data_IF_277845855267
#
_entry.id   IF_277845855267
#
_cell.length_a   1.000
_cell.length_b   1.000
_cell.length_c   1.000
_cell.angle_alpha   90.00
_cell.angle_beta   90.00
_cell.angle_gamma   90.00
#
_symmetry.space_group_name_H-M   'P 1'
#
loop_
_entity.id
_entity.type
_entity.pdbx_description
1 polymer ?
#
# COMPACT_ATOMS: atom_id res chain seq x y z
N UNK A 1 9.94 -6.03 11.30
CA UNK A 1 10.41 -5.85 12.72
C UNK A 1 11.47 -6.62 13.38
N UNK A 2 11.73 -8.08 12.66
CA UNK A 2 12.65 -8.72 12.30
C UNK A 2 14.32 -7.90 11.83
N UNK A 3 13.97 -7.31 10.57
CA UNK A 3 15.16 -6.58 9.64
C UNK A 3 15.67 -5.31 10.48
N UNK A 4 14.44 -5.04 11.35
CA UNK A 4 15.15 -3.66 12.11
C UNK A 4 16.01 -4.61 13.19
N UNK A 5 15.92 -4.82 13.70
CA UNK A 5 16.57 -5.71 15.08
C UNK A 5 18.24 -6.15 14.23
N UNK A 6 18.02 -7.20 13.19
CA UNK A 6 19.11 -7.70 12.20
C UNK A 6 20.29 -6.56 11.65
N UNK A 7 19.26 -5.39 11.10
CA UNK A 7 19.97 -4.13 11.36
C UNK A 7 21.06 -3.35 11.92
N UNK A 8 19.60 -2.94 13.30
CA UNK A 8 20.49 -2.83 14.54
C UNK A 8 22.25 -3.90 14.99
N UNK A 9 22.08 -5.09 15.08
CA UNK A 9 22.69 -5.97 14.72
C UNK A 9 24.37 -5.53 14.28
N UNK A 10 23.81 -5.71 13.19
CA UNK A 10 24.76 -5.11 12.38
C UNK A 10 25.57 -3.75 11.83
N UNK A 11 24.27 -2.92 12.14
CA UNK A 11 25.23 -1.50 12.88
C UNK A 11 26.26 -1.64 14.40
N UNK A 12 25.63 -2.64 15.54
CA UNK A 12 26.42 -2.90 16.27
C UNK A 12 27.78 -3.41 16.08
N UNK A 13 28.20 -4.19 15.54
CA UNK A 13 29.01 -5.18 15.00
C UNK A 13 29.78 -4.44 14.03
N UNK A 14 29.37 -3.33 13.28
CA UNK A 14 30.44 -2.50 12.18
C UNK A 14 30.37 -1.30 12.81
N UNK A 15 30.14 -1.03 14.10
CA UNK A 15 30.66 0.45 14.65
C UNK A 15 29.85 1.54 14.32
N UNK A 16 28.68 1.51 13.23
CA UNK A 16 27.78 2.00 12.31
C UNK A 16 26.66 2.44 13.46
N UNK A 17 26.80 4.31 13.62
CA UNK A 17 25.54 4.98 14.07
C UNK A 17 24.67 5.16 12.92
N UNK A 18 23.49 3.61 13.40
CA UNK A 18 22.28 3.76 11.78
C UNK A 18 21.25 3.96 12.98
N UNK A 19 20.89 3.64 14.44
CA UNK A 19 19.54 3.84 14.95
C UNK A 19 20.12 5.08 16.32
N UNK A 20 18.68 6.22 16.47
CA UNK A 20 18.68 6.54 17.49
C UNK A 20 17.53 6.85 18.20
N UNK A 21 17.69 6.39 19.69
CA UNK A 21 16.65 6.27 20.52
C UNK A 21 15.24 7.32 20.03
N UNK A 22 15.28 8.09 19.88
CA UNK A 22 14.99 9.65 19.74
C UNK A 22 13.99 9.16 18.05
N UNK A 23 14.85 9.18 17.44
CA UNK A 23 14.03 8.79 16.34
C UNK A 23 13.29 7.85 15.99
N UNK A 24 14.23 6.37 16.68
CA UNK A 24 13.28 5.20 16.48
C UNK A 24 11.84 5.35 17.33
N UNK A 25 11.90 6.48 18.35
CA UNK A 25 10.80 6.19 19.32
C UNK A 25 9.77 7.18 18.27
N UNK A 26 10.01 8.26 17.75
CA UNK A 26 9.27 8.60 16.73
C UNK A 26 8.39 8.01 15.31
N UNK A 27 9.08 7.30 14.98
CA UNK A 27 9.05 6.46 14.01
C UNK A 27 8.20 5.21 14.34
N UNK A 28 8.35 4.79 15.13
CA UNK A 28 7.39 3.65 15.86
C UNK A 28 6.41 4.66 16.37
N UNK A 29 6.21 5.03 17.27
CA UNK A 29 4.98 6.18 17.30
C UNK A 29 4.05 6.62 16.55
N UNK A 30 4.71 7.14 14.92
CA UNK A 30 3.64 7.71 14.15
C UNK A 30 2.87 6.38 13.58
N UNK A 31 4.29 5.22 12.81
CA UNK A 31 3.78 4.27 12.80
C UNK A 31 2.01 3.29 13.69
N UNK A 32 2.21 3.42 14.97
CA UNK A 32 0.82 3.31 15.61
C UNK A 32 0.05 3.99 15.66
N UNK A 33 0.46 5.04 15.24
CA UNK A 33 -1.06 6.19 15.49
C UNK A 33 -1.10 6.27 14.36
N UNK A 34 -0.48 5.95 12.89
CA UNK A 34 -1.38 5.79 11.41
C UNK A 34 -2.05 4.57 11.24
N UNK A 35 -1.77 3.29 12.06
CA UNK A 35 -2.21 2.14 12.32
C UNK A 35 -4.03 2.59 12.74
N UNK A 36 -3.87 2.75 14.13
CA UNK A 36 -5.08 3.40 14.32
C UNK A 36 -5.82 3.86 13.83
N UNK A 37 -5.54 5.12 13.03
CA UNK A 37 -6.35 6.05 12.19
C UNK A 37 -6.72 4.94 11.16
N UNK A 38 -5.73 4.19 10.46
CA UNK A 38 -5.47 3.33 9.03
C UNK A 38 -6.90 2.12 9.67
N UNK A 39 -7.42 1.94 10.88
CA UNK A 39 -8.69 0.72 11.01
C UNK A 39 -9.35 1.41 10.62
N UNK A 40 -10.24 2.71 10.67
CA UNK A 40 -11.19 3.32 10.52
C UNK A 40 -11.53 3.89 8.87
N UNK A 41 -9.85 4.09 8.14
CA UNK A 41 -10.36 4.61 7.21
C UNK A 41 -10.18 2.83 6.26
N UNK A 42 -9.37 1.97 6.44
CA UNK A 42 -10.03 0.45 5.75
C UNK A 42 -11.04 -0.05 5.79
N UNK A 43 -11.92 0.40 6.83
CA UNK A 43 -13.49 -0.46 6.66
C UNK A 43 -14.02 1.05 5.56
N UNK A 44 -14.00 2.02 5.50
CA UNK A 44 -14.80 3.17 4.83
C UNK A 44 -14.53 2.95 3.74
N UNK A 45 -12.95 2.26 2.67
CA UNK A 45 -12.71 2.22 1.50
C UNK A 45 -14.02 0.47 0.97
N UNK A 46 -13.78 0.01 1.99
CA UNK A 46 -14.84 -1.30 1.05
C UNK A 46 -15.66 -1.11 0.29
N UNK A 47 -16.64 0.26 0.94
CA UNK A 47 -17.96 0.37 0.16
C UNK A 47 -17.59 0.90 -0.96
N UNK A 48 -16.82 1.77 -1.65
CA UNK A 48 -15.95 2.63 -2.50
C UNK A 48 -15.81 1.58 -3.56
N UNK A 49 -15.14 0.68 -3.20
CA UNK A 49 -14.44 -0.57 -3.53
C UNK A 49 -15.49 -1.51 -4.30
N UNK A 50 -16.28 -1.45 -3.49
CA UNK A 50 -17.19 -2.52 -3.78
C UNK A 50 -18.14 -2.14 -4.91
N UNK A 51 -18.44 -0.65 -5.40
CA UNK A 51 -19.24 0.17 -6.07
C UNK A 51 -18.91 0.34 -7.71
N UNK A 52 -17.16 0.49 -6.99
CA UNK A 52 -16.22 0.34 -8.45
C UNK A 52 -16.46 -1.12 -9.15
N UNK A 53 -16.22 -2.07 -8.13
CA UNK A 53 -16.23 -3.20 -8.61
C UNK A 53 -17.50 -4.04 -9.47
N UNK A 54 -18.50 -3.64 -8.82
CA UNK A 54 -19.73 -3.86 -9.13
C UNK A 54 -20.53 -3.22 -10.64
N UNK A 55 -19.68 -1.71 -10.48
CA UNK A 55 -20.08 -0.75 -11.79
C UNK A 55 -19.79 -1.07 -12.88
N UNK A 56 -18.03 -2.34 -12.74
CA UNK A 56 -17.67 -2.51 -14.15
C UNK A 56 -17.87 -4.12 -14.24
N UNK A 57 -19.02 -4.70 -13.30
CA UNK A 57 -19.01 -5.60 -13.74
C UNK A 57 -19.18 -6.30 -15.22
N UNK A 58 -20.18 -5.53 -15.84
CA UNK A 58 -20.83 -5.59 -17.14
C UNK A 58 -19.73 -5.67 -18.42
N UNK A 59 -18.66 -4.28 -17.87
CA UNK A 59 -17.49 -4.28 -19.04
C UNK A 59 -16.27 -5.92 -19.11
N UNK A 60 -16.37 -6.55 -17.30
CA UNK A 60 -15.46 -7.70 -17.21
C UNK A 60 -16.33 -8.64 -18.11
N UNK A 61 -18.08 -8.87 -17.94
CA UNK A 61 -18.32 -10.16 -18.34
C UNK A 61 -18.06 -10.03 -19.95
N UNK A 62 -17.80 -8.65 -20.92
CA UNK A 62 -17.96 -8.90 -21.83
C UNK A 62 -16.25 -8.97 -22.53
N UNK A 63 -15.77 -8.55 -21.65
CA UNK A 63 -13.87 -8.73 -21.84
C UNK A 63 -13.92 -10.10 -22.19
N UNK A 64 -14.31 -10.83 -20.72
CA UNK A 64 -13.73 -12.20 -20.37
C UNK A 64 -14.72 -13.12 -21.32
N UNK A 65 -15.78 -12.70 -22.04
CA UNK A 65 -16.76 -13.27 -23.32
C UNK A 65 -16.02 -13.53 -24.49
N UNK A 66 -15.32 -12.48 -25.04
CA UNK A 66 -14.45 -11.88 -25.85
C UNK A 66 -13.98 -13.43 -26.34
N UNK A 67 -13.92 -13.46 -27.74
CA UNK A 67 -13.22 -14.28 -28.36
C UNK A 67 -11.83 -14.11 -28.70
N UNK A 68 -10.76 -13.30 -28.23
CA UNK A 68 -9.82 -13.07 -28.11
C UNK A 68 -9.21 -13.18 -26.31
N UNK A 69 -10.33 -13.40 -25.33
CA UNK A 69 -9.83 -13.77 -24.59
C UNK A 69 -9.52 -15.28 -24.09
N UNK A 70 -8.09 -15.39 -23.47
CA UNK A 70 -8.05 -17.00 -23.37
C UNK A 70 -8.87 -17.66 -22.15
N UNK A 71 -8.60 -19.05 -22.66
CA UNK A 71 -9.50 -19.95 -21.49
C UNK A 71 -8.89 -20.43 -20.67
N UNK A 72 -8.87 -19.20 -19.72
CA UNK A 72 -8.24 -19.55 -18.57
C UNK A 72 -9.00 -20.06 -17.72
N UNK A 73 -8.85 -21.32 -16.86
CA UNK A 73 -9.79 -21.68 -15.89
C UNK A 73 -8.97 -21.93 -14.58
N UNK A 74 -9.30 -21.98 -13.67
CA UNK A 74 -9.16 -22.72 -12.09
C UNK A 74 -7.40 -21.97 -11.71
N UNK A 75 -6.60 -22.47 -12.08
CA UNK A 75 -5.20 -21.72 -11.15
C UNK A 75 -4.39 -20.60 -12.51
N UNK A 76 -4.69 -20.65 -13.70
CA UNK A 76 -4.41 -19.90 -14.25
C UNK A 76 -4.82 -18.80 -14.28
N UNK A 77 -6.23 -18.77 -13.80
CA UNK A 77 -7.10 -17.25 -13.85
C UNK A 77 -6.38 -16.93 -12.61
N UNK A 78 -6.33 -17.69 -11.46
CA UNK A 78 -5.19 -17.02 -9.90
C UNK A 78 -4.39 -16.20 -10.16
N UNK A 79 -2.87 -16.90 -11.05
CA UNK A 79 -1.80 -16.39 -11.55
C UNK A 79 -2.47 -15.24 -12.05
N UNK A 80 -2.94 -15.09 -12.95
CA UNK A 80 -3.49 -13.99 -13.85
C UNK A 80 -3.49 -12.46 -13.22
N UNK A 81 -4.69 -13.05 -11.70
CA UNK A 81 -5.47 -12.08 -10.75
C UNK A 81 -3.76 -12.14 -10.09
N UNK A 82 -3.01 -12.77 -9.48
CA UNK A 82 -2.06 -12.46 -8.53
C UNK A 82 -1.14 -11.26 -9.72
N UNK A 83 -0.71 -11.75 -10.72
CA UNK A 83 0.10 -10.80 -11.17
C UNK A 83 -0.45 -9.64 -11.68
N UNK A 84 -1.52 -9.54 -12.28
CA UNK A 84 -2.41 -8.36 -12.38
C UNK A 84 -2.87 -7.50 -11.20
N UNK A 85 -2.81 -8.10 -10.23
CA UNK A 85 -2.71 -7.44 -8.70
C UNK A 85 -1.18 -6.86 -8.37
N UNK A 86 -0.47 -7.37 -8.55
CA UNK A 86 0.96 -7.45 -7.78
C UNK A 86 1.43 -5.82 -8.67
N UNK A 87 1.29 -6.51 -10.06
CA UNK A 87 1.78 -5.04 -10.64
C UNK A 87 1.22 -3.59 -11.03
N UNK A 88 -0.43 -3.70 -11.00
CA UNK A 88 -1.30 -3.15 -10.26
C UNK A 88 -0.80 -2.32 -9.14
N UNK A 89 -0.88 -3.24 -8.01
CA UNK A 89 -0.34 -2.68 -6.71
C UNK A 89 0.79 -1.78 -6.93
N UNK A 90 2.12 -2.18 -7.39
CA UNK A 90 3.35 -1.52 -7.45
C UNK A 90 3.03 -0.17 -8.47
N UNK A 91 2.48 -0.38 -9.60
CA UNK A 91 1.84 1.22 -10.04
C UNK A 91 1.14 1.56 -9.56
N UNK A 92 0.60 1.43 -8.46
CA UNK A 92 -0.60 2.23 -7.40
C UNK A 92 0.14 2.76 -6.31
N UNK A 93 1.44 2.21 -6.03
CA UNK A 93 1.89 2.92 -5.02
C UNK A 93 3.08 3.73 -5.84
N UNK A 94 3.59 3.47 -6.96
CA UNK A 94 4.40 4.45 -7.84
C UNK A 94 3.65 5.80 -7.81
N UNK A 95 2.16 5.92 -8.38
CA UNK A 95 1.36 6.76 -8.62
C UNK A 95 1.29 7.53 -6.96
N UNK A 96 1.13 6.90 -6.18
CA UNK A 96 0.62 7.20 -4.41
C UNK A 96 2.10 8.31 -4.29
N UNK A 97 3.06 7.64 -4.77
CA UNK A 97 4.72 8.52 -4.02
C UNK A 97 4.69 9.53 -4.98
N UNK A 98 4.85 9.53 -6.51
CA UNK A 98 4.69 10.13 -6.98
C UNK A 98 3.76 11.55 -7.26
N UNK A 99 2.61 11.46 -6.79
CA UNK A 99 1.74 12.23 -6.85
C UNK A 99 1.94 12.90 -5.24
N UNK A 100 2.55 12.53 -4.31
CA UNK A 100 2.78 13.08 -2.59
C UNK A 100 4.07 14.03 -3.03
N UNK A 101 5.18 13.88 -3.91
CA UNK A 101 5.58 14.52 -3.97
C UNK A 101 5.51 15.92 -5.00
N UNK A 102 5.10 15.97 -5.80
CA UNK A 102 4.19 16.79 -6.75
C UNK A 102 3.52 17.73 -6.28
N UNK A 103 2.19 16.74 -5.29
CA UNK A 103 1.32 17.89 -4.65
C UNK A 103 1.11 18.50 -3.78
N UNK A 104 1.53 20.03 -2.88
CA UNK A 104 1.49 20.82 -2.19
C UNK A 104 1.04 19.87 -0.73
N UNK A 105 -0.51 19.52 -1.19
CA UNK A 105 -1.23 18.96 0.06
C UNK A 105 -0.96 17.01 0.64
N UNK A 106 -0.59 16.43 -0.31
CA UNK A 106 -0.18 15.30 -0.33
C UNK A 106 1.11 15.29 0.38
N UNK A 107 1.93 16.01 -0.22
CA UNK A 107 3.42 16.82 0.20
C UNK A 107 3.36 17.27 1.89
N UNK A 108 2.33 17.38 1.95
CA UNK A 108 2.10 18.01 3.81
C UNK A 108 1.98 16.56 4.55
N UNK A 109 1.33 15.86 4.17
CA UNK A 109 0.81 14.67 4.97
C UNK A 109 1.78 13.55 4.58
N UNK A 110 3.09 13.71 3.50
CA UNK A 110 4.03 12.40 3.36
C UNK A 110 5.34 13.07 3.99
N UNK A 111 5.91 14.48 4.10
CA UNK A 111 7.15 14.79 4.32
C UNK A 111 7.21 14.75 5.31
N UNK A 112 6.11 13.82 6.81
CA UNK A 112 6.51 13.43 8.11
C UNK A 112 7.27 12.26 7.90
N UNK A 113 7.21 11.51 6.58
CA UNK A 113 7.58 10.01 6.66
C UNK A 113 9.51 10.57 6.06
N UNK A 114 9.80 12.03 5.26
CA UNK A 114 10.88 12.06 5.22
C UNK A 114 11.64 12.84 6.17
N UNK A 115 10.96 13.15 7.50
CA UNK A 115 11.68 14.10 8.64
C UNK A 115 12.90 12.86 9.22
N UNK A 116 12.88 11.86 8.87
CA UNK A 116 13.97 11.13 9.72
C UNK A 116 15.07 11.21 9.05
N UNK A 117 16.05 11.62 10.31
CA UNK A 117 16.94 11.85 10.50
C UNK A 117 18.71 10.51 9.95
N UNK A 118 17.96 9.38 10.15
CA UNK A 118 18.69 8.27 9.47
C UNK A 118 17.96 7.75 8.71
N UNK A 119 18.79 7.22 8.16
CA UNK A 119 18.43 6.44 6.77
C UNK A 119 18.37 5.08 7.57
N UNK A 120 17.29 3.84 7.69
CA UNK A 120 17.22 2.60 8.67
C UNK A 120 15.98 2.08 8.39
N UNK A 121 15.81 1.01 8.73
CA UNK A 121 14.63 -0.03 8.33
C UNK A 121 13.57 0.60 9.27
N UNK A 122 13.72 1.08 10.64
CA UNK A 122 12.63 2.11 11.04
C UNK A 122 11.85 3.29 10.80
N UNK A 123 12.24 3.87 9.16
CA UNK A 123 11.82 5.00 8.43
C UNK A 123 10.63 4.45 7.88
N UNK A 124 10.47 3.19 7.64
CA UNK A 124 9.50 2.37 7.23
C UNK A 124 8.29 2.56 7.73
N UNK A 125 8.47 2.51 8.93
CA UNK A 125 6.96 2.70 10.18
C UNK A 125 6.76 4.23 10.44
N UNK A 126 7.78 5.11 9.95
CA UNK A 126 7.80 6.69 9.62
C UNK A 126 6.30 7.23 8.53
N UNK A 127 5.22 6.89 9.09
CA UNK A 127 3.89 7.10 8.09
C UNK A 127 3.15 8.21 8.95
N UNK A 128 2.45 9.27 7.85
CA UNK A 128 2.05 10.14 8.03
C UNK A 128 0.15 9.53 8.69
N UNK A 129 -0.16 10.14 9.65
CA UNK A 129 -1.42 9.33 9.35
C UNK A 129 -2.02 9.92 8.69
N UNK A 130 -2.38 10.79 7.96
CA UNK A 130 -3.16 11.28 6.92
C UNK A 130 -3.02 10.24 5.75
N UNK A 131 -2.25 9.07 5.54
CA UNK A 131 -1.33 8.38 4.63
C UNK A 131 -2.97 7.84 3.88
N UNK A 132 -3.22 6.56 5.21
CA UNK A 132 -4.42 5.90 4.84
C UNK A 132 -5.62 7.18 4.38
N UNK A 133 -6.17 8.37 4.39
CA UNK A 133 -7.00 9.05 4.01
C UNK A 133 -7.36 9.25 2.46
N UNK A 134 -5.72 8.95 2.08
CA UNK A 134 -6.23 9.55 0.16
C UNK A 134 -5.59 8.16 -0.43
N UNK A 135 -4.67 7.37 0.48
CA UNK A 135 -3.88 6.19 -0.65
C UNK A 135 -4.88 5.29 -1.14
N UNK A 136 -5.97 5.04 -1.04
CA UNK A 136 -6.86 4.01 -1.57
C UNK A 136 -7.61 4.69 -2.99
N UNK A 137 -7.58 6.04 -3.14
CA UNK A 137 -7.56 5.86 -4.67
C UNK A 137 -6.95 5.94 -5.53
N UNK A 138 -5.77 5.58 -5.41
CA UNK A 138 -4.72 5.29 -5.95
C UNK A 138 -4.58 3.59 -6.77
N UNK A 139 -5.46 2.66 -5.56
CA UNK A 139 -5.65 1.23 -5.79
C UNK A 139 -7.35 1.31 -6.37
N UNK A 140 -7.99 1.61 -6.02
CA UNK A 140 -9.45 1.48 -6.77
C UNK A 140 -10.10 1.21 -7.83
N UNK A 141 -8.95 1.50 -8.71
CA UNK A 141 -8.87 0.95 -10.13
C UNK A 141 -9.07 -0.56 -10.59
N UNK A 142 -8.36 -1.30 -9.39
CA UNK A 142 -8.01 -2.42 -8.97
C UNK A 142 -9.02 -3.40 -8.86
N UNK A 143 -10.16 -2.42 -8.64
CA UNK A 143 -11.86 -2.97 -8.62
C UNK A 143 -12.47 -3.18 -9.74
N UNK A 144 -12.28 -2.37 -10.90
CA UNK A 144 -12.81 -2.15 -12.16
C UNK A 144 -12.03 -3.52 -12.88
N UNK A 145 -10.86 -3.62 -12.84
CA UNK A 145 -10.21 -4.75 -13.51
C UNK A 145 -10.55 -6.24 -13.09
N UNK A 146 -11.35 -6.17 -11.66
CA UNK A 146 -11.80 -7.10 -11.20
C UNK A 146 -10.88 -8.23 -10.38
N UNK A 147 -9.84 -7.18 -9.61
CA UNK A 147 -9.55 -7.60 -8.37
C UNK A 147 -10.37 -8.02 -7.10
N UNK A 148 -10.38 -9.58 -7.17
CA UNK A 148 -11.20 -9.67 -5.32
C UNK A 148 -11.45 -8.92 -4.22
N UNK A 149 -12.24 -8.04 -3.66
CA UNK A 149 -12.50 -7.26 -2.39
C UNK A 149 -11.46 -8.41 -1.68
N UNK A 150 -11.66 -9.59 -1.35
CA UNK A 150 -10.52 -10.50 0.02
C UNK A 150 -9.24 -9.94 -0.99
N UNK A 151 -8.64 -9.79 -1.53
CA UNK A 151 -7.29 -10.00 -2.55
C UNK A 151 -6.84 -8.36 -1.77
N UNK A 152 -7.91 -7.43 -1.83
CA UNK A 152 -7.78 -5.68 -1.57
C UNK A 152 -7.70 -5.67 0.07
N UNK A 153 -8.53 -6.43 0.96
CA UNK A 153 -8.57 -6.36 2.22
C UNK A 153 -7.31 -7.02 2.54
N UNK A 154 -6.88 -7.82 2.39
CA UNK A 154 -5.54 -8.46 2.26
C UNK A 154 -4.54 -8.00 2.37
N UNK A 155 -4.37 -6.95 1.29
CA UNK A 155 -3.34 -6.00 1.14
C UNK A 155 -2.99 -5.08 2.55
N UNK A 156 -4.28 -4.17 2.08
CA UNK A 156 -4.46 -3.26 3.55
C UNK A 156 -4.58 -3.79 4.89
N UNK A 157 -4.83 -5.13 5.05
CA UNK A 157 -4.48 -5.16 6.68
C UNK A 157 -3.47 -5.65 7.31
N UNK A 158 -2.21 -5.64 5.92
CA UNK A 158 -0.48 -5.77 7.06
C UNK A 158 0.01 -4.16 6.70
#
# INVERSE_FOLDING_TARGET
>A
MLLIVLECIYGWVRNYKLYSLKDTVMSISLGIVQQLVGVWMKEAQILPYLIIYDLFAPLRALVLQSPYWPDLSGEQYQILIFIVGFLGCDLGYYFLHRTAHEWQLLWSAHSVHHSGERYNFATALRQGIFQSCYSWCFYIWLAALGLPVTHFIRHNRL
#
